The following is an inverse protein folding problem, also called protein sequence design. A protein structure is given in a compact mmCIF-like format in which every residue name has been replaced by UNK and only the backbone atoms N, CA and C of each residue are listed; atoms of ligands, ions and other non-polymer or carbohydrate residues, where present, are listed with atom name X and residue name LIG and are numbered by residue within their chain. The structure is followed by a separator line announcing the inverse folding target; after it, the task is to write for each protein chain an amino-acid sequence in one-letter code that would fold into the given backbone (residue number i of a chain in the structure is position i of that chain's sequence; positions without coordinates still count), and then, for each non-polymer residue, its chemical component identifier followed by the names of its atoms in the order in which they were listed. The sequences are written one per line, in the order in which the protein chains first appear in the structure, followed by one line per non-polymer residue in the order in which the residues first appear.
data_IF_492994730575
#
_entry.id   IF_492994730575
#
_cell.length_a   1.000
_cell.length_b   1.000
_cell.length_c   1.000
_cell.angle_alpha   90.00
_cell.angle_beta   90.00
_cell.angle_gamma   90.00
#
_symmetry.space_group_name_H-M   'P 1'
#
loop_
_entity.id
_entity.type
_entity.pdbx_description
1 polymer ?
#
# COMPACT_ATOMS: atom_id res chain seq x y z
N UNK A 1 -4.82 -25.61 -15.00
CA UNK A 1 -4.13 -24.14 -14.83
C UNK A 1 -4.05 -23.81 -13.68
N UNK A 2 -3.19 -24.29 -12.44
CA UNK A 2 -3.23 -23.60 -11.07
C UNK A 2 -2.56 -22.84 -10.80
N UNK A 3 -2.80 -21.67 -11.09
CA UNK A 3 -2.51 -20.07 -10.94
C UNK A 3 -3.45 -19.07 -11.17
N UNK A 4 -4.57 -19.16 -10.48
CA UNK A 4 -5.71 -17.89 -10.11
C UNK A 4 -5.71 -17.68 -8.78
N UNK A 5 -5.08 -16.34 -9.09
CA UNK A 5 -5.69 -15.64 -8.01
C UNK A 5 -6.36 -16.02 -6.99
N UNK A 6 -6.41 -15.72 -6.20
CA UNK A 6 -7.57 -16.04 -5.08
C UNK A 6 -8.28 -14.49 -5.05
N UNK A 7 -7.94 -13.56 -5.25
CA UNK A 7 -8.46 -12.16 -5.46
C UNK A 7 -8.69 -11.42 -6.47
N UNK A 8 -9.39 -11.06 -7.51
CA UNK A 8 -9.00 -10.51 -8.80
C UNK A 8 -8.20 -9.11 -8.26
N UNK A 9 -7.74 -8.53 -9.07
CA UNK A 9 -6.67 -7.73 -9.85
C UNK A 9 -7.60 -6.54 -9.76
N UNK A 10 -7.14 -5.40 -9.29
CA UNK A 10 -7.77 -4.22 -9.16
C UNK A 10 -6.90 -2.88 -9.77
N UNK A 11 -6.59 -2.78 -10.49
CA UNK A 11 -6.00 -1.27 -11.46
C UNK A 11 -6.36 -0.12 -10.87
N UNK A 12 -5.30 0.44 -10.06
CA UNK A 12 -5.42 2.02 -9.52
C UNK A 12 -4.88 2.77 -10.76
N UNK A 13 -5.67 4.08 -11.10
CA UNK A 13 -5.22 5.11 -11.82
C UNK A 13 -4.90 6.26 -11.26
N UNK A 14 -4.26 7.17 -12.17
CA UNK A 14 -3.60 8.45 -11.88
C UNK A 14 -2.50 8.64 -10.34
N UNK A 15 -1.86 7.31 -10.41
CA UNK A 15 -0.93 7.23 -8.86
C UNK A 15 0.31 7.56 -9.74
N UNK A 16 1.08 8.92 -9.72
CA UNK A 16 2.36 9.15 -10.17
C UNK A 16 3.62 7.74 -9.85
N UNK A 17 4.30 7.31 -10.97
CA UNK A 17 5.48 6.49 -10.65
C UNK A 17 6.17 6.38 -9.24
N UNK A 18 6.76 7.83 -9.13
CA UNK A 18 7.71 7.96 -7.57
C UNK A 18 6.75 7.45 -6.48
N UNK A 19 5.61 7.98 -6.28
CA UNK A 19 4.56 7.94 -5.39
C UNK A 19 3.62 6.16 -5.06
N UNK A 20 4.39 5.20 -6.25
CA UNK A 20 3.74 3.97 -6.23
C UNK A 20 5.28 3.19 -5.86
N UNK A 21 6.22 3.50 -6.15
CA UNK A 21 7.43 2.81 -5.65
C UNK A 21 7.87 3.29 -4.80
N UNK A 22 7.86 4.39 -4.25
CA UNK A 22 7.57 5.20 -2.29
C UNK A 22 6.66 4.24 -1.78
N UNK A 23 5.35 3.98 -2.01
CA UNK A 23 4.35 3.30 -1.01
C UNK A 23 5.11 2.04 -1.18
N UNK A 24 5.72 1.20 -1.98
CA UNK A 24 5.81 0.01 -2.00
C UNK A 24 7.46 -0.25 -1.13
N UNK A 25 8.09 0.62 -1.33
CA UNK A 25 9.68 0.63 -0.26
C UNK A 25 8.88 0.92 1.27
N UNK A 26 7.64 2.17 1.44
CA UNK A 26 7.51 2.33 2.99
C UNK A 26 6.75 1.01 3.53
N UNK A 27 5.70 0.13 2.32
CA UNK A 27 5.35 -0.62 3.07
C UNK A 27 6.35 -1.90 3.57
N UNK A 28 7.17 -2.26 2.33
CA UNK A 28 8.33 -3.22 2.79
C UNK A 28 8.91 -2.77 4.44
N UNK A 29 9.20 -1.40 4.22
CA UNK A 29 10.02 -1.28 5.87
C UNK A 29 9.20 -1.71 7.03
N UNK A 30 8.02 -1.68 6.93
CA UNK A 30 7.44 -2.15 7.86
C UNK A 30 6.69 -3.46 8.05
N UNK A 31 7.48 -4.21 7.27
CA UNK A 31 7.25 -5.96 7.33
C UNK A 31 6.12 -6.28 6.19
N UNK A 32 5.37 -5.45 5.36
CA UNK A 32 4.49 -5.87 4.74
C UNK A 32 4.55 -5.46 3.51
N UNK A 33 3.53 -5.50 2.70
CA UNK A 33 3.13 -5.72 0.76
C UNK A 33 1.89 -4.04 0.69
N UNK A 34 2.29 -4.00 -0.79
CA UNK A 34 1.16 -2.66 -1.05
C UNK A 34 -0.19 -3.33 -0.73
N UNK A 35 -0.76 -4.58 -0.99
CA UNK A 35 -1.86 -4.88 -1.12
C UNK A 35 -2.43 -5.41 0.24
N UNK A 36 -1.39 -5.93 1.08
CA UNK A 36 -1.99 -5.38 2.75
C UNK A 36 -2.10 -3.96 3.20
N UNK A 37 -1.33 -3.42 3.37
CA UNK A 37 -0.81 -1.90 3.70
C UNK A 37 -2.34 -0.94 2.96
N UNK A 38 -2.65 -1.48 1.87
CA UNK A 38 -3.81 -0.51 1.26
C UNK A 38 -4.88 -1.61 1.27
N UNK A 39 -5.16 -2.24 1.71
CA UNK A 39 -6.70 -3.07 1.99
C UNK A 39 -6.96 -2.92 3.57
N UNK A 40 -5.60 -2.67 4.76
CA UNK A 40 -5.84 -1.92 5.94
C UNK A 40 -6.58 -0.57 6.03
N UNK A 41 -6.00 0.00 4.95
CA UNK A 41 -6.60 1.69 4.72
C UNK A 41 -7.73 1.38 4.24
N UNK A 42 -8.44 0.55 3.24
CA UNK A 42 -9.45 0.58 2.81
C UNK A 42 -10.32 0.29 4.01
N UNK A 43 -10.09 -0.89 4.86
CA UNK A 43 -10.85 -1.72 5.92
C UNK A 43 -11.24 -0.20 6.68
N UNK A 44 -10.13 0.28 7.51
CA UNK A 44 -10.45 1.48 8.68
C UNK A 44 -10.99 2.40 7.80
N UNK A 45 -10.86 3.21 6.54
CA UNK A 45 -11.43 4.16 5.92
C UNK A 45 -12.90 4.11 6.15
N UNK A 46 -13.68 2.19 5.46
CA UNK A 46 -15.15 2.14 5.54
C UNK A 46 -15.42 1.62 6.88
N UNK A 47 -14.68 1.85 8.26
CA UNK A 47 -15.21 1.13 9.42
C UNK A 47 -15.56 0.11 9.44
N UNK A 48 -14.78 -0.54 9.23
CA UNK A 48 -14.73 -2.57 8.99
C UNK A 48 -13.55 -2.74 9.85
N UNK A 49 -12.73 -1.44 9.98
CA UNK A 49 -11.63 -1.66 11.39
C UNK A 49 -11.16 -0.68 12.35
N UNK A 50 -11.18 -0.50 13.29
CA UNK A 50 -10.91 0.78 14.66
C UNK A 50 -9.34 0.65 14.51
N UNK A 51 -8.49 -0.40 13.57
CA UNK A 51 -7.08 -0.23 13.78
C UNK A 51 -6.39 0.81 12.34
N UNK A 52 -6.00 1.86 12.87
CA UNK A 52 -5.47 2.80 12.10
C UNK A 52 -3.97 2.49 11.14
N UNK A 53 -3.89 2.27 10.06
CA UNK A 53 -2.60 1.50 9.73
C UNK A 53 -1.64 2.21 10.13
N UNK A 54 -0.43 2.08 10.60
CA UNK A 54 0.84 2.42 10.88
C UNK A 54 1.38 3.23 9.63
N UNK A 55 1.58 4.28 10.35
CA UNK A 55 2.50 5.48 9.15
C UNK A 55 4.27 4.84 9.35
N UNK A 56 4.82 4.61 8.32
CA UNK A 56 5.93 4.34 8.57
C UNK A 56 6.75 5.93 9.01
N UNK A 57 8.09 5.25 10.06
CA UNK A 57 9.17 6.57 9.69
C UNK A 57 9.54 7.23 8.87
N UNK A 58 10.10 8.49 8.87
CA UNK A 58 10.30 9.15 7.70
C UNK A 58 11.55 8.62 7.26
N UNK A 59 11.60 8.62 5.68
CA UNK A 59 12.70 7.36 5.30
C UNK A 59 12.59 7.87 2.95
N UNK A 60 13.79 7.54 2.84
CA UNK A 60 13.44 7.72 1.01
C UNK A 60 12.50 8.01 0.29
N UNK A 61 11.23 7.50 0.90
CA UNK A 61 9.80 8.09 0.05
C UNK A 61 9.48 8.58 0.61
N UNK A 62 9.50 9.54 1.75
CA UNK A 62 9.19 10.76 2.23
C UNK A 62 9.40 12.27 1.50
N UNK A 63 10.00 12.39 0.51
CA UNK A 63 10.87 13.42 -0.61
C UNK A 63 10.03 12.96 -1.59
N UNK A 64 9.85 13.48 -2.53
CA UNK A 64 9.38 13.36 -4.18
C UNK A 64 11.35 13.20 -4.88
N UNK A 65 11.61 12.85 -5.52
CA UNK A 65 13.07 12.86 -6.07
C UNK A 65 12.59 13.83 -7.18
N UNK A 66 13.70 14.49 -6.96
CA UNK A 66 13.58 15.73 -7.73
C UNK A 66 14.15 15.60 -9.42
#
# INVERSE_FOLDING_TARGET
MANMHKHPVRGLRGIDGDLWSGFEAAAKATGSDRSATLKAFMEWFVSRSDDVPERPPAGPWSSPSE
#
